data_IF_740251082420
#
_entry.id   IF_740251082420
#
_cell.length_a   1.000
_cell.length_b   1.000
_cell.length_c   1.000
_cell.angle_alpha   90.00
_cell.angle_beta   90.00
_cell.angle_gamma   90.00
#
_symmetry.space_group_name_H-M   'P 1'
#
loop_
_entity.id
_entity.type
_entity.pdbx_description
1 polymer ?
#
# COMPACT_ATOMS: atom_id res chain seq x y z
N UNK A 1 17.36 2.03 -6.21
CA UNK A 1 17.00 1.38 -5.35
C UNK A 1 16.42 1.62 -3.93
N UNK A 2 17.06 2.96 -3.37
CA UNK A 2 16.63 3.77 -3.20
C UNK A 2 15.35 4.18 -2.25
N UNK A 3 14.29 3.81 -2.59
CA UNK A 3 13.05 5.36 -2.66
C UNK A 3 11.79 4.12 -2.13
N UNK A 4 11.30 2.65 -2.18
CA UNK A 4 10.35 1.99 -1.75
C UNK A 4 10.74 2.06 -0.74
N UNK A 5 12.03 1.49 0.33
CA UNK A 5 11.87 1.33 1.88
C UNK A 5 12.23 2.46 2.65
N UNK A 6 12.44 3.67 1.90
CA UNK A 6 12.07 5.24 2.75
C UNK A 6 10.90 5.24 2.76
N UNK A 7 9.89 4.89 2.20
CA UNK A 7 8.19 5.22 1.85
C UNK A 7 7.42 4.40 2.97
N UNK A 8 7.87 3.09 2.64
CA UNK A 8 7.52 1.91 3.93
C UNK A 8 7.93 2.81 5.51
N UNK A 9 9.19 3.20 6.00
CA UNK A 9 9.40 3.69 6.48
C UNK A 9 8.60 5.05 7.02
N UNK A 10 8.15 5.70 5.94
CA UNK A 10 7.05 6.88 5.78
C UNK A 10 5.92 6.50 6.66
N UNK A 11 5.67 5.63 5.86
CA UNK A 11 3.79 5.18 6.24
C UNK A 11 4.37 4.20 7.79
N UNK A 12 4.88 3.98 8.14
CA UNK A 12 5.22 3.53 9.61
C UNK A 12 5.38 4.01 10.63
N UNK A 13 6.27 5.36 10.08
CA UNK A 13 6.00 6.56 11.13
C UNK A 13 4.48 7.33 11.57
N UNK A 14 3.75 7.28 10.35
CA UNK A 14 2.57 8.07 10.45
C UNK A 14 1.75 7.19 11.27
N UNK A 15 1.65 5.95 10.83
CA UNK A 15 0.71 4.91 12.36
C UNK A 15 1.50 5.21 13.45
N UNK A 16 2.44 4.92 13.83
CA UNK A 16 3.05 5.83 15.13
C UNK A 16 2.98 7.12 16.38
N UNK A 17 3.00 7.67 15.11
CA UNK A 17 2.36 9.00 15.44
C UNK A 17 1.04 8.87 15.49
N UNK A 18 -0.19 8.20 15.30
CA UNK A 18 -1.06 8.18 14.94
C UNK A 18 -1.84 7.46 16.19
N UNK A 19 -1.08 6.53 16.52
CA UNK A 19 -1.52 5.08 17.60
C UNK A 19 0.03 5.57 17.93
N UNK A 20 0.11 6.24 19.29
CA UNK A 20 1.64 5.93 19.94
C UNK A 20 1.92 5.12 21.18
N UNK A 21 0.66 4.24 21.31
CA UNK A 21 0.48 3.25 22.33
C UNK A 21 0.63 1.95 21.24
N UNK A 22 0.23 2.01 20.36
CA UNK A 22 0.16 0.76 19.38
C UNK A 22 1.85 0.17 19.14
N UNK A 23 1.47 -0.80 17.97
CA UNK A 23 3.22 -1.14 17.92
C UNK A 23 3.32 -1.82 16.16
N UNK A 24 4.23 -1.32 15.80
CA UNK A 24 4.26 -1.29 13.79
C UNK A 24 5.23 -1.56 13.80
N UNK A 25 5.60 -2.83 13.14
CA UNK A 25 6.38 -3.44 12.43
C UNK A 25 6.57 -4.20 10.82
N UNK A 26 7.87 -3.99 10.51
CA UNK A 26 8.06 -4.55 9.30
C UNK A 26 8.77 -5.86 9.16
N UNK A 27 8.33 -6.85 8.75
CA UNK A 27 8.52 -8.72 8.71
C UNK A 27 10.06 -8.37 8.40
N UNK A 28 11.00 -9.22 8.77
CA UNK A 28 11.87 -9.15 8.07
C UNK A 28 12.10 -10.66 7.45
N UNK A 29 11.62 -10.76 6.28
CA UNK A 29 11.14 -12.31 5.44
C UNK A 29 12.17 -12.07 4.77
N UNK A 30 13.16 -13.52 4.59
CA UNK A 30 13.87 -13.55 3.87
C UNK A 30 13.93 -14.60 2.82
N UNK A 31 12.86 -15.18 3.04
CA UNK A 31 12.43 -16.02 2.04
C UNK A 31 11.08 -16.39 1.62
N UNK A 32 9.92 -16.03 2.65
CA UNK A 32 8.83 -15.72 2.11
C UNK A 32 8.02 -14.83 0.68
N UNK A 33 7.48 -14.85 -0.43
CA UNK A 33 7.14 -14.00 -1.16
C UNK A 33 5.95 -12.98 -1.00
N UNK A 34 5.02 -13.78 0.21
CA UNK A 34 4.04 -13.70 0.72
C UNK A 34 3.16 -12.32 1.81
N UNK A 35 4.56 -12.20 2.75
CA UNK A 35 4.34 -11.35 3.88
C UNK A 35 4.11 -9.81 3.54
N UNK A 36 3.04 -9.12 4.18
CA UNK A 36 3.37 -7.86 3.82
C UNK A 36 3.84 -7.06 4.19
N UNK A 37 4.53 -5.57 4.06
CA UNK A 37 5.45 -4.92 4.19
C UNK A 37 5.04 -3.76 5.24
N UNK A 38 3.50 -3.77 5.91
CA UNK A 38 3.74 -3.18 7.06
C UNK A 38 2.74 -3.99 7.83
N UNK A 39 2.98 -4.35 9.54
CA UNK A 39 2.07 -4.76 10.40
C UNK A 39 1.79 -3.96 11.60
N UNK A 40 0.80 -3.56 11.40
CA UNK A 40 0.23 -2.68 12.82
C UNK A 40 -0.55 -3.12 13.68
N UNK A 41 -0.89 -3.10 15.27
CA UNK A 41 -1.41 -3.21 16.03
C UNK A 41 -2.04 -1.69 16.69
N UNK A 42 -3.35 -0.96 16.27
CA UNK A 42 -3.61 -0.09 16.88
C UNK A 42 -4.14 0.83 17.92
N UNK A 43 -3.67 0.59 18.99
CA UNK A 43 -3.75 1.06 20.60
C UNK A 43 -4.85 2.84 20.52
N UNK A 44 -5.69 2.62 21.34
CA UNK A 44 -6.07 1.71 22.36
C UNK A 44 -7.50 0.82 21.45
N UNK A 45 -7.82 0.64 20.07
CA UNK A 45 -8.79 0.48 19.40
C UNK A 45 -8.35 -1.33 19.18
N UNK A 46 -7.17 -2.01 19.50
CA UNK A 46 -6.80 -3.32 19.02
C UNK A 46 -7.38 -3.66 17.44
N UNK A 47 -7.50 -2.78 16.79
CA UNK A 47 -7.38 -3.01 15.59
C UNK A 47 -6.00 -3.15 14.69
N UNK A 48 -6.54 -4.87 14.21
CA UNK A 48 -4.92 -4.91 13.38
C UNK A 48 -5.06 -4.26 11.97
N UNK A 49 -3.83 -3.71 11.68
CA UNK A 49 -3.43 -2.77 10.55
C UNK A 49 -2.49 -3.69 9.53
N UNK A 50 -2.57 -3.70 7.93
CA UNK A 50 -1.88 -5.03 7.73
C UNK A 50 -1.78 -3.75 6.26
N UNK A 51 -0.47 -3.78 5.50
CA UNK A 51 -0.61 -2.97 4.20
C UNK A 51 0.69 -3.48 3.39
N UNK A 52 0.34 -3.97 2.15
CA UNK A 52 1.37 -4.08 1.48
C UNK A 52 2.31 -2.75 0.08
N UNK A 53 3.22 -2.66 -0.01
CA UNK A 53 3.38 -0.98 -0.24
C UNK A 53 4.06 -1.55 -1.85
N UNK A 54 3.95 -0.82 -3.00
CA UNK A 54 4.55 -0.78 -4.09
C UNK A 54 4.52 0.67 -4.81
N UNK A 55 5.71 0.72 -5.34
CA UNK A 55 6.12 1.81 -6.11
C UNK A 55 6.17 1.81 -7.31
N UNK A 56 5.78 2.89 -8.14
CA UNK A 56 5.85 2.94 -9.42
C UNK A 56 7.17 3.17 -9.98
N UNK A 57 7.73 2.46 -11.15
CA UNK A 57 9.24 2.75 -11.41
C UNK A 57 9.58 4.45 -11.46
N UNK A 58 9.01 4.94 -11.77
CA UNK A 58 9.27 6.81 -12.25
C UNK A 58 8.30 7.38 -11.41
N UNK A 59 8.58 7.82 -10.25
CA UNK A 59 7.82 8.79 -10.08
C UNK A 59 7.02 10.15 -10.75
N UNK A 60 5.59 10.56 -11.13
CA UNK A 60 5.18 11.42 -12.01
C UNK A 60 5.18 12.76 -11.18
N UNK A 61 5.77 13.73 -11.88
CA UNK A 61 5.60 15.35 -11.10
C UNK A 61 4.34 15.98 -10.49
N UNK A 62 3.17 15.78 -11.84
CA UNK A 62 2.05 16.52 -11.54
C UNK A 62 1.01 15.79 -11.45
N UNK A 63 1.14 14.93 -10.50
CA UNK A 63 0.17 13.78 -10.48
C UNK A 63 0.12 12.68 -11.21
N UNK A 64 -0.94 11.94 -11.57
CA UNK A 64 -1.20 10.94 -12.19
C UNK A 64 -2.12 11.61 -13.69
N UNK A 65 -1.39 12.35 -14.50
CA UNK A 65 -1.94 12.74 -15.64
C UNK A 65 -1.57 11.42 -16.72
N UNK A 66 -2.41 10.98 -16.71
CA UNK A 66 -1.87 9.35 -17.51
C UNK A 66 -1.44 10.03 -18.88
N UNK A 67 -0.84 9.97 -19.61
CA UNK A 67 -0.04 10.03 -20.81
C UNK A 67 0.00 9.00 -21.50
N UNK A 68 -0.78 7.82 -21.51
CA UNK A 68 -0.23 6.60 -21.93
C UNK A 68 -1.48 5.70 -21.79
N UNK A 69 -1.24 4.10 -22.24
CA UNK A 69 -2.35 3.27 -22.52
C UNK A 69 -2.77 3.04 -20.85
N UNK A 70 -4.06 2.92 -21.05
CA UNK A 70 -4.92 3.07 -19.40
C UNK A 70 -4.83 1.62 -19.29
N UNK A 71 -4.46 0.94 -20.23
CA UNK A 71 -4.68 -0.82 -19.76
C UNK A 71 -3.11 -1.39 -19.44
N UNK A 72 -2.31 -0.55 -19.58
CA UNK A 72 -0.77 -0.91 -19.54
C UNK A 72 -0.60 -0.27 -17.54
N UNK A 73 0.11 -1.89 -17.30
CA UNK A 73 0.78 -2.05 -15.76
C UNK A 73 1.52 -1.02 -15.69
N UNK A 74 1.53 -0.38 -14.56
CA UNK A 74 1.97 1.20 -13.93
C UNK A 74 3.18 0.41 -12.73
N UNK A 75 3.36 -0.66 -12.47
CA UNK A 75 4.17 -1.27 -11.79
C UNK A 75 4.92 -2.53 -12.33
N UNK A 76 6.05 -2.20 -12.49
CA UNK A 76 7.43 -3.13 -12.63
C UNK A 76 7.47 -4.43 -12.38
N UNK A 77 6.62 -4.25 -10.92
CA UNK A 77 6.64 -5.83 -10.33
C UNK A 77 5.22 -5.40 -9.39
N UNK A 78 4.25 -6.35 -10.07
CA UNK A 78 3.14 -6.39 -9.63
C UNK A 78 2.79 -6.79 -7.97
N UNK A 79 1.93 -6.83 -7.33
CA UNK A 79 1.41 -7.53 -5.98
C UNK A 79 1.34 -8.74 -6.92
N UNK A 80 2.55 -9.63 -6.00
CA UNK A 80 2.11 -11.36 -6.06
C UNK A 80 0.98 -11.92 -5.38
N UNK A 81 0.81 -13.18 -6.40
CA UNK A 81 -0.42 -14.33 -5.94
C UNK A 81 -0.22 -13.81 -4.10
N UNK A 82 0.58 -14.64 -3.73
CA UNK A 82 0.81 -14.52 -2.23
C UNK A 82 0.69 -13.59 -1.43
N UNK A 83 1.00 -12.42 -1.50
CA UNK A 83 0.30 -11.45 -1.15
C UNK A 83 -0.93 -10.94 -1.30
N UNK A 84 -1.34 -11.00 -2.42
CA UNK A 84 -2.74 -10.55 -2.46
C UNK A 84 -3.89 -11.49 -1.50
N UNK A 85 -3.57 -12.63 -2.07
CA UNK A 85 -3.95 -14.05 -1.02
C UNK A 85 -4.14 -13.28 0.36
N UNK A 86 -3.25 -13.50 0.96
CA UNK A 86 -2.39 -12.71 2.07
C UNK A 86 -3.40 -11.57 2.68
N UNK A 87 -3.73 -10.63 2.22
CA UNK A 87 -3.98 -9.22 2.22
C UNK A 87 -5.63 -9.82 2.21
N UNK A 88 -6.24 -10.59 1.31
CA UNK A 88 -7.68 -10.57 1.56
C UNK A 88 -8.39 -11.41 2.63
N UNK A 89 -7.21 -12.55 2.93
CA UNK A 89 -7.45 -13.15 4.46
C UNK A 89 -7.49 -12.86 5.48
N UNK A 90 -6.85 -11.84 5.50
CA UNK A 90 -6.65 -11.17 6.86
C UNK A 90 -7.90 -9.76 6.63
N UNK A 91 -7.82 -9.31 5.52
CA UNK A 91 -9.37 -8.86 5.58
C UNK A 91 -10.55 -9.26 5.99
N UNK A 92 -10.88 -10.57 5.67
CA UNK A 92 -12.11 -11.78 5.91
C UNK A 92 -11.82 -11.91 7.29
N UNK A 93 -10.94 -12.26 8.20
CA UNK A 93 -10.46 -12.03 9.15
C UNK A 93 -10.97 -10.69 10.08
N UNK A 94 -11.11 -9.69 9.70
CA UNK A 94 -11.18 -7.77 10.28
C UNK A 94 -10.19 -7.53 10.41
N UNK A 95 -9.29 -7.49 9.57
CA UNK A 95 -7.78 -6.41 9.48
C UNK A 95 -8.08 -5.71 8.94
N UNK A 96 -7.37 -4.64 9.15
CA UNK A 96 -7.40 -3.22 8.08
C UNK A 96 -6.25 -3.36 7.35
N UNK A 97 -6.61 -4.45 5.94
CA UNK A 97 -5.97 -4.75 5.47
C UNK A 97 -5.76 -4.12 3.71
N UNK A 98 -4.71 -3.59 3.37
CA UNK A 98 -4.55 -2.64 1.76
C UNK A 98 -3.33 -2.99 1.09
N UNK A 99 -3.53 -2.99 -0.26
CA UNK A 99 -2.70 -2.57 -0.97
C UNK A 99 -2.16 -0.86 -1.15
N UNK A 100 -1.10 -0.72 -1.34
CA UNK A 100 -1.22 0.63 -1.39
C UNK A 100 0.64 1.39 -2.79
N UNK A 101 0.02 2.05 -3.13
CA UNK A 101 0.33 2.20 -5.01
C UNK A 101 1.39 3.54 -4.65
N UNK A 102 2.02 4.05 -4.19
CA UNK A 102 3.10 5.23 -4.41
C UNK A 102 3.36 5.98 -6.16
N UNK A 103 2.54 7.29 -6.46
CA UNK A 103 2.50 7.33 -7.96
C UNK A 103 3.59 8.71 -7.63
N UNK A 104 3.75 9.27 -7.00
CA UNK A 104 4.39 10.51 -6.72
C UNK A 104 5.04 10.77 -5.47
N UNK A 105 5.83 11.99 -5.31
CA UNK A 105 6.83 12.39 -3.97
C UNK A 105 5.38 12.76 -2.36
N UNK A 106 4.17 12.96 -2.69
CA UNK A 106 3.23 13.23 -1.79
C UNK A 106 2.00 12.78 -2.10
N UNK A 107 1.62 11.99 -3.13
CA UNK A 107 0.51 10.99 -3.25
C UNK A 107 0.73 9.63 -3.15
N UNK A 108 0.05 8.88 -2.66
CA UNK A 108 -0.23 7.21 -3.14
C UNK A 108 -1.72 7.03 -3.23
N UNK A 109 -2.02 6.01 -3.70
CA UNK A 109 -3.25 5.52 -3.48
C UNK A 109 -3.31 3.93 -2.92
N UNK A 110 -4.30 3.89 -1.92
CA UNK A 110 -4.90 2.85 -0.92
C UNK A 110 -5.94 2.26 -2.09
N UNK A 111 -5.55 0.98 -1.95
CA UNK A 111 -6.10 -0.02 -3.15
C UNK A 111 -6.74 -1.37 -2.00
N UNK A 112 -8.43 -1.54 -2.07
CA UNK A 112 -8.81 -2.93 -1.52
C UNK A 112 -8.27 -4.08 -2.06
N UNK A 113 -7.85 -4.95 -0.98
CA UNK A 113 -7.09 -6.07 -1.70
C UNK A 113 -8.27 -7.09 -2.57
N UNK A 114 -9.76 -6.69 -2.74
CA UNK A 114 -10.56 -7.04 -3.60
C UNK A 114 -10.47 -6.59 -5.22
N UNK A 115 -10.37 -5.60 -4.94
CA UNK A 115 -9.86 -5.04 -6.65
C UNK A 115 -8.55 -4.86 -7.15
N UNK A 116 -7.52 -5.28 -6.82
CA UNK A 116 -6.37 -6.13 -7.36
C UNK A 116 -6.66 -7.48 -7.90
N UNK A 117 -6.09 -7.55 -8.91
CA UNK A 117 -6.54 -8.64 -10.02
C UNK A 117 -5.44 -9.38 -9.15
N UNK A 118 -5.68 -11.24 -9.78
CA UNK A 118 -4.38 -12.28 -9.70
C UNK A 118 -3.33 -12.09 -9.83
N UNK A 119 -3.39 -11.41 -11.27
CA UNK A 119 -1.92 -11.03 -11.85
C UNK A 119 -1.69 -9.72 -11.46
N UNK A 120 -1.64 -9.39 -10.21
CA UNK A 120 -1.39 -8.12 -9.35
C UNK A 120 -1.14 -7.20 -9.77
N UNK A 121 -1.44 -7.02 -11.35
CA UNK A 121 -1.42 -5.86 -12.28
C UNK A 121 -2.22 -4.50 -11.53
N UNK A 122 -1.52 -3.34 -11.47
CA UNK A 122 -1.86 -2.17 -10.94
C UNK A 122 -2.17 -1.02 -12.66
N UNK A 123 -3.18 -1.00 -13.29
CA UNK A 123 -3.46 0.23 -14.35
C UNK A 123 -3.63 1.74 -13.83
N UNK A 124 -3.46 2.56 -14.55
CA UNK A 124 -4.09 3.76 -14.57
C UNK A 124 -5.92 3.69 -13.97
N UNK A 125 -6.18 3.21 -14.60
CA UNK A 125 -8.05 2.78 -14.50
C UNK A 125 -8.47 1.99 -13.07
N UNK A 126 -7.17 1.43 -12.72
CA UNK A 126 -7.85 0.78 -11.31
C UNK A 126 -7.57 1.55 -10.35
N UNK A 127 -6.55 2.28 -10.34
CA UNK A 127 -6.46 3.75 -9.31
C UNK A 127 -7.17 4.90 -9.55
N UNK A 128 -7.66 4.82 -10.58
CA UNK A 128 -8.41 6.26 -10.59
C UNK A 128 -10.08 5.94 -10.35
N UNK A 129 -10.57 4.88 -10.76
CA UNK A 129 -11.95 3.99 -10.24
C UNK A 129 -11.88 3.57 -9.13
N UNK A 130 -11.14 3.00 -8.53
CA UNK A 130 -11.24 2.27 -7.19
C UNK A 130 -9.94 2.63 -5.83
N UNK A 131 -8.93 3.22 -6.48
CA UNK A 131 -8.16 3.63 -5.59
C UNK A 131 -8.86 4.75 -4.57
N UNK A 132 -8.62 5.12 -3.27
CA UNK A 132 -8.71 6.26 -2.53
C UNK A 132 -7.26 6.75 -2.18
N UNK A 133 -7.30 7.95 -2.31
CA UNK A 133 -5.98 8.64 -2.99
C UNK A 133 -5.46 8.98 -1.49
N UNK A 134 -4.01 9.26 -0.82
CA UNK A 134 -3.73 9.51 0.39
C UNK A 134 -2.49 10.41 0.03
N UNK A 135 -2.29 11.21 0.71
CA UNK A 135 -1.01 12.53 0.55
C UNK A 135 -0.38 13.17 2.06
N UNK A 136 0.70 13.49 1.34
CA UNK A 136 1.61 13.78 2.76
C UNK A 136 1.08 15.11 3.32
N UNK A 137 0.19 15.88 2.82
CA UNK A 137 -0.31 16.81 3.28
C UNK A 137 -1.47 16.14 4.74
N UNK A 138 -2.06 14.88 4.29
CA UNK A 138 -2.83 14.33 5.18
C UNK A 138 -2.28 13.65 6.05
N UNK A 139 -1.11 13.63 6.24
CA UNK A 139 -0.18 13.02 7.32
C UNK A 139 0.17 11.57 6.73
N UNK A 140 -0.51 11.22 5.27
CA UNK A 140 -0.28 9.43 4.68
C UNK A 140 -1.55 8.61 5.72
N UNK A 141 -2.60 9.32 6.02
CA UNK A 141 -3.87 8.45 6.57
C UNK A 141 -4.55 7.39 6.05
N UNK A 142 -4.25 6.37 6.13
CA UNK A 142 -4.93 5.79 5.05
C UNK A 142 -5.62 4.44 5.72
N UNK A 143 -5.58 4.23 6.89
CA UNK A 143 -6.78 3.86 8.32
C UNK A 143 -7.78 4.16 8.30
N UNK A 144 -9.10 3.50 8.98
CA UNK A 144 -10.47 3.74 8.93
C UNK A 144 -10.35 4.18 10.38
#
# INVERSE_FOLDING_TARGET
>A
MANERTFVTTLMKAIEKAFPDGFVWKPVDSFNLGVPDIHAVMSPTGRFLVAEVKQVPKLYDDGLELSGDPGRSLLRHGFTGPQISMLRRLRIAGAEAYGIVRTNKDRAYVLDPQVISLEGKVTPRVLHNFGRVITRENGWKFWT
#
